data_IF_266269431794
#
_entry.id   IF_266269431794
#
_cell.length_a   1.000
_cell.length_b   1.000
_cell.length_c   1.000
_cell.angle_alpha   90.00
_cell.angle_beta   90.00
_cell.angle_gamma   90.00
#
_symmetry.space_group_name_H-M   'P 1'
#
loop_
_entity.id
_entity.type
_entity.pdbx_description
1 polymer ?
#
# COMPACT_ATOMS: atom_id res chain seq x y z
N UNK A 1 22.41 -42.16 15.86
CA UNK A 1 22.87 -40.66 15.92
C UNK A 1 22.28 -39.56 15.05
N UNK A 2 20.76 -39.46 14.94
CA UNK A 2 19.96 -38.28 13.80
C UNK A 2 20.52 -37.03 14.36
N UNK A 3 20.69 -36.78 13.46
CA UNK A 3 21.09 -35.20 14.09
C UNK A 3 19.49 -34.34 13.77
N UNK A 4 18.88 -33.22 14.71
CA UNK A 4 18.38 -32.70 14.87
C UNK A 4 18.63 -31.75 13.57
N UNK A 5 17.89 -31.49 12.59
CA UNK A 5 16.99 -30.13 11.76
C UNK A 5 16.77 -29.30 12.79
N UNK A 6 17.63 -28.36 12.55
CA UNK A 6 17.44 -26.59 12.95
C UNK A 6 16.71 -25.93 11.73
N UNK A 7 14.95 -26.15 11.82
CA UNK A 7 14.38 -25.42 11.11
C UNK A 7 14.92 -23.68 11.42
N UNK A 8 15.39 -23.08 10.67
CA UNK A 8 15.33 -21.60 10.76
C UNK A 8 13.98 -21.28 10.71
N UNK A 9 13.42 -20.66 11.99
CA UNK A 9 11.84 -19.91 11.81
C UNK A 9 11.76 -19.04 10.94
N UNK A 10 11.43 -19.01 9.77
CA UNK A 10 11.08 -18.32 9.10
C UNK A 10 9.55 -17.29 9.49
N UNK A 11 10.20 -16.61 10.39
CA UNK A 11 8.33 -16.04 10.80
C UNK A 11 8.74 -14.75 9.56
N UNK A 12 7.90 -15.00 8.45
CA UNK A 12 7.36 -14.08 7.44
C UNK A 12 6.67 -13.03 8.48
N UNK A 13 7.08 -11.59 8.22
CA UNK A 13 6.58 -10.75 9.09
C UNK A 13 4.98 -10.87 9.83
N UNK A 14 5.33 -11.31 11.01
CA UNK A 14 4.34 -11.62 12.18
C UNK A 14 3.08 -11.19 11.77
N UNK A 15 2.99 -9.78 11.79
CA UNK A 15 1.90 -8.54 10.82
C UNK A 15 1.61 -8.82 9.76
N UNK A 16 1.74 -9.62 8.77
CA UNK A 16 1.03 -9.94 7.55
C UNK A 16 0.41 -11.30 7.93
N UNK A 17 1.02 -12.11 8.20
CA UNK A 17 0.25 -13.32 8.75
C UNK A 17 -1.09 -13.14 9.66
N UNK A 18 -0.52 -12.16 10.36
CA UNK A 18 -1.79 -11.78 11.77
C UNK A 18 -2.42 -11.09 11.28
N UNK A 19 -2.48 -10.54 10.46
CA UNK A 19 -3.10 -9.31 9.59
C UNK A 19 -4.23 -10.19 8.78
N UNK A 20 -3.52 -10.82 7.96
CA UNK A 20 -4.25 -12.28 6.95
C UNK A 20 -5.28 -13.56 7.99
N UNK A 21 -4.84 -13.47 8.76
CA UNK A 21 -5.67 -14.31 9.46
C UNK A 21 -6.95 -13.73 10.28
N UNK A 22 -6.75 -12.28 10.40
CA UNK A 22 -8.10 -11.46 11.08
C UNK A 22 -8.86 -11.72 10.19
N UNK A 23 -8.64 -10.85 9.06
CA UNK A 23 -10.06 -10.37 8.20
C UNK A 23 -10.07 -11.19 6.81
N UNK A 24 -9.07 -12.34 5.94
CA UNK A 24 -8.59 -12.59 4.91
C UNK A 24 -8.11 -11.07 3.94
N UNK A 25 -8.07 -10.08 4.89
CA UNK A 25 -7.45 -8.91 4.30
C UNK A 25 -5.99 -8.75 4.34
N UNK A 26 -5.45 -7.68 3.86
CA UNK A 26 -4.40 -7.19 3.34
C UNK A 26 -4.07 -6.14 3.80
N UNK A 27 -2.64 -5.53 4.16
CA UNK A 27 -2.68 -4.08 4.63
C UNK A 27 -2.17 -2.65 3.28
N UNK A 28 -2.00 -4.19 2.24
CA UNK A 28 -1.52 -3.68 0.98
C UNK A 28 -2.07 -3.65 0.15
N UNK A 29 -1.83 -3.17 -1.28
CA UNK A 29 -2.09 -4.28 -2.68
C UNK A 29 -1.17 -5.30 -3.08
N UNK A 30 -2.02 -6.18 -3.66
CA UNK A 30 -1.21 -7.78 -3.81
C UNK A 30 -0.43 -6.82 -5.19
N UNK A 31 1.06 -7.34 -5.20
CA UNK A 31 1.92 -6.48 -6.18
C UNK A 31 1.22 -7.36 -7.58
N UNK A 32 1.71 -6.47 -8.27
CA UNK A 32 1.42 -7.40 -10.01
C UNK A 32 2.37 -8.11 -10.41
N UNK A 33 3.28 -7.97 -10.00
CA UNK A 33 4.72 -8.96 -10.40
C UNK A 33 4.08 -10.76 -9.65
N UNK A 34 3.91 -10.28 -8.75
CA UNK A 34 3.69 -11.80 -7.57
C UNK A 34 2.26 -12.02 -7.56
N UNK A 35 1.26 -11.58 -8.14
CA UNK A 35 0.15 -11.54 -8.33
C UNK A 35 -0.59 -12.98 -9.60
N UNK A 36 -1.55 -14.06 -8.93
CA UNK A 36 -1.60 -15.07 -9.57
C UNK A 36 -3.41 -14.90 -10.10
N UNK A 37 -4.46 -14.02 -10.84
CA UNK A 37 -5.62 -14.12 -10.91
C UNK A 37 -6.46 -15.22 -11.67
N UNK A 38 -7.42 -15.65 -11.12
CA UNK A 38 -8.25 -16.54 -11.68
C UNK A 38 -9.06 -15.87 -13.00
N UNK A 39 -8.59 -16.84 -13.85
CA UNK A 39 -9.23 -16.35 -15.10
C UNK A 39 -10.36 -16.12 -15.29
N UNK A 40 -11.73 -16.66 -14.64
CA UNK A 40 -12.99 -16.50 -14.49
C UNK A 40 -12.96 -14.79 -14.01
N UNK A 41 -12.38 -14.47 -13.11
CA UNK A 41 -12.41 -12.53 -12.84
C UNK A 41 -12.12 -11.97 -13.96
N UNK A 42 -10.96 -12.19 -14.47
CA UNK A 42 -10.26 -11.64 -15.71
C UNK A 42 -11.22 -11.41 -17.16
N UNK A 43 -12.08 -12.48 -17.01
CA UNK A 43 -12.81 -12.51 -18.15
C UNK A 43 -14.58 -12.07 -17.83
N UNK A 44 -14.69 -11.64 -17.02
CA UNK A 44 -15.95 -11.17 -16.22
C UNK A 44 -15.93 -9.31 -17.18
N UNK A 45 -16.74 -9.57 -17.82
CA UNK A 45 -17.29 -8.07 -18.75
C UNK A 45 -17.56 -7.18 -17.69
N UNK A 46 -17.70 -7.28 -16.23
CA UNK A 46 -18.18 -6.08 -15.44
C UNK A 46 -17.03 -5.84 -14.84
N UNK A 47 -15.81 -6.65 -14.58
CA UNK A 47 -14.32 -6.06 -14.35
C UNK A 47 -13.98 -5.26 -15.51
N UNK A 48 -13.67 -6.05 -16.66
CA UNK A 48 -13.03 -5.28 -17.39
C UNK A 48 -13.91 -3.93 -17.88
N UNK A 49 -15.17 -3.35 -17.36
CA UNK A 49 -15.75 -2.41 -17.79
C UNK A 49 -14.94 -1.38 -16.51
N UNK A 50 -15.19 -2.08 -15.03
CA UNK A 50 -14.87 -1.04 -14.12
C UNK A 50 -13.14 -1.21 -14.41
N UNK A 51 -12.15 -1.97 -14.97
CA UNK A 51 -11.12 -1.33 -14.65
C UNK A 51 -10.61 -0.79 -15.79
N UNK A 52 -11.56 -0.72 -17.42
CA UNK A 52 -10.91 0.42 -18.35
C UNK A 52 -11.57 2.01 -17.53
N UNK A 53 -12.36 1.95 -16.86
CA UNK A 53 -13.04 3.21 -16.47
C UNK A 53 -12.93 3.06 -14.73
N UNK A 54 -11.76 3.08 -13.96
CA UNK A 54 -11.05 3.24 -12.97
C UNK A 54 -10.28 4.75 -12.73
N UNK A 55 -11.64 5.33 -12.45
CA UNK A 55 -11.46 6.81 -12.41
C UNK A 55 -11.13 7.95 -11.37
N UNK A 56 -9.97 8.31 -10.84
CA UNK A 56 -9.76 9.50 -10.13
C UNK A 56 -9.57 10.83 -10.20
N UNK A 57 -10.50 11.37 -9.41
CA UNK A 57 -10.81 13.13 -9.58
C UNK A 57 -10.97 13.62 -11.36
N UNK A 58 -11.76 12.57 -11.48
CA UNK A 58 -12.04 12.57 -13.18
C UNK A 58 -11.14 12.60 -14.37
N UNK A 59 -10.06 11.45 -13.88
CA UNK A 59 -9.16 11.20 -14.59
C UNK A 59 -8.74 9.76 -14.60
N UNK A 60 -8.45 8.58 -15.68
CA UNK A 60 -8.51 7.68 -15.51
C UNK A 60 -7.45 7.24 -15.00
N UNK A 61 -7.18 6.03 -14.05
CA UNK A 61 -6.01 5.51 -13.56
C UNK A 61 -5.09 5.06 -14.38
N UNK A 62 -3.98 5.86 -14.34
CA UNK A 62 -3.13 4.97 -15.63
C UNK A 62 -2.40 3.93 -14.67
N UNK A 63 -1.94 4.17 -13.53
CA UNK A 63 -1.10 3.62 -12.59
C UNK A 63 -1.90 2.41 -11.57
N UNK A 64 -1.57 1.71 -10.78
CA UNK A 64 -1.90 0.82 -9.56
C UNK A 64 -2.88 -0.21 -10.07
N UNK A 65 -2.73 -1.03 -11.69
CA UNK A 65 -3.09 -1.49 -11.91
C UNK A 65 -3.51 -3.23 -10.50
N UNK A 66 -2.46 -3.24 -10.20
CA UNK A 66 -2.56 -3.88 -8.70
C UNK A 66 -3.42 -3.91 -7.60
N UNK A 67 -3.56 -2.58 -7.52
CA UNK A 67 -4.53 -1.80 -6.51
C UNK A 67 -5.67 -1.30 -6.85
N UNK A 68 -6.12 -1.97 -8.22
CA UNK A 68 -7.92 -1.97 -8.65
C UNK A 68 -7.97 -3.44 -8.32
N UNK A 69 -7.23 -3.97 -9.12
CA UNK A 69 -7.40 -5.71 -8.81
C UNK A 69 -7.66 -6.32 -7.41
N UNK A 70 -6.87 -5.84 -6.33
CA UNK A 70 -7.21 -6.00 -4.98
C UNK A 70 -7.78 -5.41 -4.33
N UNK A 71 -8.64 -4.28 -4.62
CA UNK A 71 -10.30 -3.81 -4.26
C UNK A 71 -11.11 -4.55 -5.20
N UNK A 72 -11.17 -4.62 -6.32
CA UNK A 72 -11.88 -5.46 -7.22
C UNK A 72 -12.20 -6.69 -6.34
N UNK A 73 -11.32 -7.67 -6.29
CA UNK A 73 -11.73 -9.15 -5.28
C UNK A 73 -12.44 -8.69 -4.31
N UNK A 74 -11.53 -8.03 -3.21
CA UNK A 74 -12.35 -8.21 -2.08
C UNK A 74 -13.70 -7.36 -2.22
N UNK A 75 -14.06 -6.51 -3.03
CA UNK A 75 -14.98 -5.92 -2.51
C UNK A 75 -16.46 -5.97 -3.87
N UNK A 76 -16.06 -6.29 -4.73
CA UNK A 76 -17.06 -6.41 -6.25
C UNK A 76 -18.54 -6.99 -5.94
N UNK A 77 -18.16 -7.78 -4.54
CA UNK A 77 -19.45 -8.46 -4.24
C UNK A 77 -20.68 -7.71 -3.29
N UNK A 78 -20.31 -6.78 -3.25
CA UNK A 78 -21.02 -5.06 -1.97
C UNK A 78 -21.36 -4.31 -3.40
N UNK A 79 -20.89 -4.57 -4.59
CA UNK A 79 -21.74 -3.87 -5.95
C UNK A 79 -22.39 -4.11 -6.98
N UNK A 80 -22.50 -5.75 -6.51
CA UNK A 80 -23.97 -6.15 -7.03
C UNK A 80 -25.58 -6.21 -6.27
N UNK A 81 -26.12 -5.90 -7.14
CA UNK A 81 -27.81 -5.60 -6.35
C UNK A 81 -27.84 -6.57 -5.73
N UNK A 82 -27.96 -6.61 -4.82
CA UNK A 82 -28.70 -7.67 -3.33
C UNK A 82 -29.62 -8.15 -4.36
N UNK A 83 -29.59 -9.84 -4.25
CA UNK A 83 -30.86 -10.35 -4.81
C UNK A 83 -32.02 -10.00 -4.88
N UNK A 84 -32.60 -10.24 -6.23
CA UNK A 84 -34.22 -10.22 -6.57
C UNK A 84 -34.41 -11.84 -6.61
N UNK A 85 -35.26 -12.00 -6.42
CA UNK A 85 -35.86 -13.67 -5.74
C UNK A 85 -35.71 -14.31 -7.25
N UNK A 86 -34.88 -15.41 -6.60
CA UNK A 86 -34.06 -16.60 -7.51
C UNK A 86 -33.36 -16.43 -8.40
N UNK A 87 -32.04 -14.85 -7.93
CA UNK A 87 -30.53 -15.02 -8.35
C UNK A 87 -29.86 -15.16 -7.11
N UNK A 88 -29.21 -15.85 -7.83
CA UNK A 88 -27.71 -16.74 -6.78
C UNK A 88 -27.26 -15.30 -6.41
N UNK A 89 -26.70 -15.77 -4.92
CA UNK A 89 -25.79 -15.00 -4.17
C UNK A 89 -24.57 -14.47 -5.11
N UNK A 90 -24.01 -13.24 -4.91
CA UNK A 90 -22.41 -12.73 -5.33
C UNK A 90 -21.63 -13.42 -4.94
N UNK A 91 -20.49 -14.27 -5.59
CA UNK A 91 -19.84 -14.93 -4.91
C UNK A 91 -18.95 -13.71 -4.33
N UNK A 92 -18.43 -13.96 -3.08
CA UNK A 92 -17.52 -12.74 -2.53
C UNK A 92 -15.96 -13.96 -2.83
N UNK A 93 -15.44 -12.97 -3.58
CA UNK A 93 -13.63 -13.77 -3.72
C UNK A 93 -12.77 -12.93 -2.80
N UNK A 94 -12.10 -14.34 -2.68
CA UNK A 94 -10.69 -13.87 -1.37
C UNK A 94 -9.53 -13.94 -1.92
N UNK A 95 -8.48 -12.76 -1.14
CA UNK A 95 -7.20 -13.40 -1.34
C UNK A 95 -6.72 -14.41 -1.00
N UNK A 96 -5.35 -14.85 -1.41
CA UNK A 96 -4.73 -15.67 -1.11
C UNK A 96 -3.33 -15.29 -0.88
N UNK A 97 -2.63 -15.77 0.39
CA UNK A 97 -0.78 -15.40 0.00
C UNK A 97 -0.46 -16.72 0.20
N UNK A 98 0.65 -16.61 -0.60
CA UNK A 98 1.69 -17.81 -0.25
C UNK A 98 2.85 -17.47 0.41
N UNK A 99 2.99 -17.64 2.14
CA UNK A 99 4.37 -17.26 2.57
C UNK A 99 5.54 -18.42 2.87
N UNK A 100 5.89 -18.84 1.68
CA UNK A 100 6.43 -20.25 1.62
C UNK A 100 8.24 -19.59 0.94
N UNK A 101 9.27 -19.55 1.08
CA UNK A 101 10.61 -19.67 1.23
C UNK A 101 10.73 -19.74 -0.07
N UNK A 102 10.17 -20.78 -0.74
CA UNK A 102 10.33 -21.00 -2.03
C UNK A 102 9.25 -20.35 -2.92
N UNK A 103 8.56 -19.39 -2.65
CA UNK A 103 7.85 -18.53 -3.25
C UNK A 103 8.24 -16.78 -3.30
N UNK A 104 9.02 -16.81 -2.81
CA UNK A 104 9.61 -15.14 -2.82
C UNK A 104 9.86 -14.90 -4.36
N UNK A 105 9.78 -13.20 -4.46
CA UNK A 105 9.86 -12.88 -5.54
C UNK A 105 10.48 -11.43 -5.12
N UNK A 106 11.49 -11.53 -5.24
CA UNK A 106 12.44 -10.70 -5.89
C UNK A 106 12.12 -9.33 -6.60
N UNK A 107 12.35 -7.93 -6.23
CA UNK A 107 12.10 -7.02 -7.04
C UNK A 107 13.65 -6.33 -7.37
N UNK A 108 13.87 -5.77 -8.71
CA UNK A 108 14.93 -5.04 -8.66
C UNK A 108 14.69 -3.65 -8.86
N UNK A 109 15.45 -3.28 -7.78
CA UNK A 109 15.19 -1.26 -7.11
C UNK A 109 16.11 -0.41 -8.43
N UNK A 110 15.63 0.52 -8.39
CA UNK A 110 16.45 1.55 -9.62
C UNK A 110 17.63 1.66 -8.37
N UNK A 111 18.94 1.68 -9.79
CA UNK A 111 20.31 1.95 -8.60
C UNK A 111 20.38 3.68 -8.32
N UNK A 112 19.59 4.42 -9.11
CA UNK A 112 19.55 5.90 -9.24
C UNK A 112 18.83 6.72 -8.45
N UNK A 113 19.13 7.95 -8.76
CA UNK A 113 17.92 8.65 -8.22
C UNK A 113 16.46 8.48 -8.70
N UNK A 114 16.26 7.97 -9.57
CA UNK A 114 14.51 7.51 -10.42
C UNK A 114 14.20 6.61 -9.07
N UNK A 115 15.04 5.81 -8.64
CA UNK A 115 14.10 5.32 -6.94
C UNK A 115 13.32 6.33 -5.81
N UNK A 116 14.05 7.33 -5.81
CA UNK A 116 12.90 8.45 -5.04
C UNK A 116 12.00 8.45 -5.80
N UNK A 117 11.73 8.46 -7.57
CA UNK A 117 10.67 8.85 -8.18
C UNK A 117 9.58 7.52 -7.75
N UNK A 118 9.97 6.65 -8.13
CA UNK A 118 9.62 5.00 -8.00
C UNK A 118 8.77 4.82 -6.18
N UNK A 119 9.46 5.47 -5.49
CA UNK A 119 8.64 5.75 -3.92
C UNK A 119 7.70 6.42 -4.13
N UNK A 120 8.45 7.60 -4.55
CA UNK A 120 6.78 8.74 -4.28
C UNK A 120 5.44 8.11 -5.28
N UNK A 121 6.13 7.07 -6.38
CA UNK A 121 5.19 7.19 -6.97
C UNK A 121 3.70 5.91 -6.39
N UNK A 122 4.51 4.65 -5.29
CA UNK A 122 4.37 3.93 -4.72
C UNK A 122 3.42 4.34 -3.34
N UNK A 123 3.94 5.24 -3.19
CA UNK A 123 2.97 6.29 -1.98
C UNK A 123 2.25 6.73 -2.50
N UNK A 124 1.80 7.78 -3.55
CA UNK A 124 0.74 8.12 -4.15
C UNK A 124 -0.28 7.40 -4.47
N UNK A 125 -0.13 6.08 -4.78
CA UNK A 125 -0.47 5.19 -5.68
C UNK A 125 -1.39 4.58 -4.42
N UNK A 126 -0.55 3.94 -3.43
CA UNK A 126 -1.07 3.11 -1.79
C UNK A 126 -1.65 4.13 -1.29
N UNK A 127 -2.18 5.90 -1.24
CA UNK A 127 -2.56 6.64 -0.43
C UNK A 127 -3.87 7.08 -1.63
N UNK A 128 -3.46 6.84 -2.71
CA UNK A 128 -5.18 7.17 -3.47
C UNK A 128 -6.14 5.96 -3.25
N UNK A 129 -5.71 4.87 -3.20
CA UNK A 129 -5.97 3.30 -3.43
C UNK A 129 -6.99 3.49 -1.59
N UNK A 130 -6.08 4.23 -0.84
CA UNK A 130 -6.80 4.07 0.44
C UNK A 130 -7.84 5.01 0.41
N UNK A 131 -8.02 5.85 -0.23
CA UNK A 131 -8.68 6.95 -0.38
C UNK A 131 -10.24 5.96 -1.00
N UNK A 132 -9.59 5.88 -2.41
CA UNK A 132 -10.56 4.75 -2.79
C UNK A 132 -11.48 4.02 -2.12
N UNK A 133 -10.85 3.02 -1.48
CA UNK A 133 -11.67 2.18 -0.83
C UNK A 133 -12.27 2.60 0.74
N UNK A 134 -11.90 3.52 1.32
CA UNK A 134 -12.62 4.27 2.33
C UNK A 134 -13.37 5.45 1.92
N UNK A 135 -13.52 6.20 1.01
CA UNK A 135 -14.38 7.13 0.67
C UNK A 135 -15.38 6.53 -0.34
N UNK A 136 -15.17 6.32 -1.65
CA UNK A 136 -15.94 6.09 -2.64
C UNK A 136 -16.06 4.24 -2.63
N UNK A 137 -15.17 3.51 -3.07
CA UNK A 137 -15.57 2.15 -3.42
C UNK A 137 -14.93 1.01 -2.41
N UNK A 138 -15.41 0.40 -1.65
CA UNK A 138 -17.14 0.15 -0.83
C UNK A 138 -16.90 1.52 0.00
N UNK A 139 -17.01 2.29 0.23
CA UNK A 139 -17.17 3.21 1.34
C UNK A 139 -16.63 2.83 2.43
N UNK A 140 -16.56 3.23 3.88
CA UNK A 140 -16.03 3.33 5.07
C UNK A 140 -16.99 2.15 5.75
N UNK A 141 -18.16 1.96 5.25
CA UNK A 141 -18.88 0.95 6.01
C UNK A 141 -18.76 -0.50 5.12
N UNK A 142 -19.05 -0.19 3.94
CA UNK A 142 -18.65 -1.60 3.32
C UNK A 142 -17.46 -2.02 2.99
N UNK A 143 -16.63 -1.71 3.30
CA UNK A 143 -14.90 -1.98 3.53
C UNK A 143 -15.13 -2.75 5.15
N UNK A 144 -15.58 -1.73 6.33
CA UNK A 144 -15.77 -2.04 7.68
C UNK A 144 -16.44 -3.54 7.73
N UNK A 145 -17.32 -3.64 6.80
CA UNK A 145 -18.63 -5.16 6.86
C UNK A 145 -17.30 -6.16 6.22
N UNK A 146 -16.55 -6.16 5.30
CA UNK A 146 -15.85 -7.07 4.79
C UNK A 146 -14.48 -7.88 5.43
N UNK A 147 -14.00 -6.42 5.41
CA UNK A 147 -12.35 -6.39 6.05
C UNK A 147 -12.16 -5.36 7.20
N UNK A 148 -12.88 -5.71 8.59
CA UNK A 148 -12.79 -4.36 9.53
C UNK A 148 -11.27 -4.75 10.24
N UNK A 149 -10.68 -5.43 9.99
CA UNK A 149 -9.21 -5.44 10.48
C UNK A 149 -8.26 -4.31 9.42
N UNK A 150 -8.57 -4.28 8.31
CA UNK A 150 -7.78 -4.06 6.58
C UNK A 150 -8.38 -2.37 7.43
N UNK A 151 -10.16 -2.29 7.52
CA UNK A 151 -10.30 -0.70 7.67
C UNK A 151 -9.89 0.39 8.44
N UNK A 152 -9.26 -0.34 9.53
CA UNK A 152 -8.88 -0.17 11.19
C UNK A 152 -7.65 0.45 10.54
N UNK A 153 -6.71 -0.19 9.99
CA UNK A 153 -5.23 0.23 9.57
C UNK A 153 -5.14 1.02 8.17
N UNK A 154 -6.12 1.06 7.71
CA UNK A 154 -6.10 1.92 6.30
C UNK A 154 -6.81 3.03 7.08
N UNK A 155 -7.55 2.89 7.68
CA UNK A 155 -7.58 4.89 8.41
C UNK A 155 -6.54 5.49 9.15
N UNK A 156 -6.01 4.37 10.50
CA UNK A 156 -4.83 4.51 11.35
C UNK A 156 -3.88 5.13 9.98
N UNK A 157 -3.40 4.22 8.90
CA UNK A 157 -2.25 4.93 7.91
C UNK A 157 -3.25 6.47 7.26
N UNK A 158 -4.34 6.79 7.11
CA UNK A 158 -4.80 7.82 6.60
C UNK A 158 -4.40 9.11 7.69
N UNK A 159 -5.02 8.50 9.12
CA UNK A 159 -3.96 9.46 10.06
C UNK A 159 -2.65 9.70 10.68
N UNK A 160 -2.19 8.72 10.06
CA UNK A 160 -0.63 8.49 10.56
C UNK A 160 0.11 9.89 10.31
N UNK A 161 0.38 10.86 9.17
CA UNK A 161 0.72 12.48 9.20
C UNK A 161 0.25 12.95 10.59
N UNK A 162 -0.72 13.35 11.02
CA UNK A 162 -1.32 13.65 12.15
C UNK A 162 -0.99 13.41 13.10
N UNK A 163 -1.66 11.78 13.21
CA UNK A 163 -0.91 11.06 14.50
C UNK A 163 0.41 10.99 15.12
N UNK A 164 1.39 11.02 13.73
CA UNK A 164 2.56 10.83 14.06
C UNK A 164 2.86 12.47 15.13
N UNK A 165 2.72 13.39 14.77
CA UNK A 165 2.77 15.05 15.18
C UNK A 165 2.19 14.78 16.60
N UNK A 166 1.24 13.92 16.79
CA UNK A 166 0.43 13.81 18.43
C UNK A 166 1.12 13.13 19.40
N UNK A 167 1.67 12.18 18.24
CA UNK A 167 2.52 11.69 19.32
C UNK A 167 3.63 11.47 19.79
N UNK A 168 4.42 12.44 18.74
CA UNK A 168 5.39 13.45 18.78
C UNK A 168 5.45 13.94 20.16
N UNK A 169 4.43 14.90 19.96
CA UNK A 169 3.94 15.73 21.24
C UNK A 169 3.66 15.27 22.70
N UNK A 170 3.15 14.29 22.90
CA UNK A 170 2.63 13.59 23.99
C UNK A 170 3.85 13.08 24.14
N UNK A 171 4.83 12.69 23.25
CA UNK A 171 6.20 12.05 24.08
C UNK A 171 7.06 12.95 25.27
N UNK A 172 7.12 14.07 23.75
CA UNK A 172 7.62 15.82 24.28
C UNK A 172 7.34 16.03 26.01
N UNK A 173 6.02 15.88 25.96
CA UNK A 173 5.57 16.13 27.15
C UNK A 173 5.51 15.19 28.65
N UNK A 174 5.57 14.24 28.22
CA UNK A 174 6.28 13.16 29.09
C UNK A 174 7.37 13.11 29.08
N UNK A 175 8.33 13.33 28.55
CA UNK A 175 9.72 13.78 28.98
C UNK A 175 9.44 14.61 29.91
N UNK A 176 9.31 15.92 29.85
CA UNK A 176 8.91 17.06 30.64
C UNK A 176 8.34 16.64 31.99
N UNK A 177 7.36 15.87 32.32
CA UNK A 177 6.44 15.35 33.30
C UNK A 177 7.23 14.66 33.74
N UNK A 178 7.54 13.08 33.21
CA UNK A 178 8.41 12.10 33.63
C UNK A 178 9.55 11.36 32.98
N UNK A 179 10.96 12.01 33.00
CA UNK A 179 11.99 12.01 32.42
C UNK A 179 12.33 10.43 32.66
N UNK A 180 12.24 9.52 33.56
CA UNK A 180 12.60 8.55 33.70
C UNK A 180 11.86 7.36 32.46
N UNK A 181 10.31 7.68 32.66
CA UNK A 181 9.21 6.91 31.77
C UNK A 181 9.34 7.38 30.35
N UNK A 182 9.89 8.58 30.13
CA UNK A 182 10.09 8.97 28.59
C UNK A 182 11.62 7.95 28.11
N UNK A 183 12.79 7.85 29.20
CA UNK A 183 13.66 7.21 28.41
C UNK A 183 13.38 6.38 28.53
N UNK A 184 12.35 5.37 29.22
CA UNK A 184 12.16 3.78 29.27
C UNK A 184 11.39 3.24 27.93
N UNK A 185 10.49 4.44 27.51
CA UNK A 185 9.64 4.14 26.46
C UNK A 185 11.06 4.28 25.17
N UNK A 186 11.47 5.36 24.96
CA UNK A 186 12.34 5.95 24.20
C UNK A 186 13.48 4.58 23.92
N UNK A 187 14.68 3.86 25.03
CA UNK A 187 15.06 2.75 25.19
C UNK A 187 14.38 1.67 24.76
N UNK A 188 13.39 1.13 25.01
CA UNK A 188 12.03 0.27 24.36
C UNK A 188 11.87 0.28 22.59
N UNK A 189 11.92 1.61 22.47
CA UNK A 189 11.87 1.44 21.03
C UNK A 189 13.02 1.74 20.23
N UNK A 190 14.17 2.31 20.90
CA UNK A 190 15.55 2.61 20.26
C UNK A 190 16.04 0.84 19.97
N UNK A 191 15.95 0.09 21.01
CA UNK A 191 16.20 -1.29 21.14
C UNK A 191 15.57 -2.46 19.85
N UNK A 192 14.29 -2.45 19.96
CA UNK A 192 13.31 -2.75 19.37
C UNK A 192 13.57 -2.26 17.69
N UNK A 193 14.32 -0.77 17.64
CA UNK A 193 14.93 -0.44 16.12
C UNK A 193 16.32 -1.65 15.76
N UNK A 194 17.35 -1.05 16.61
CA UNK A 194 18.30 -1.76 16.64
C UNK A 194 18.50 -2.89 16.52
N UNK A 195 17.31 -3.85 17.25
CA UNK A 195 17.68 -5.47 16.52
C UNK A 195 16.80 -5.72 15.46
N UNK A 196 15.87 -5.02 15.12
CA UNK A 196 15.26 -4.98 13.38
C UNK A 196 16.55 -4.60 12.57
N UNK A 197 17.09 -3.51 12.96
CA UNK A 197 18.54 -3.03 12.15
C UNK A 197 19.64 -4.14 11.79
N UNK A 198 20.39 -5.20 13.14
CA UNK A 198 20.70 -6.06 13.32
C UNK A 198 20.12 -7.24 12.29
N UNK A 199 19.00 -7.23 12.64
CA UNK A 199 18.74 -8.47 12.09
C UNK A 199 18.35 -8.49 10.34
N UNK A 200 18.62 -7.18 9.79
CA UNK A 200 18.58 -7.05 8.32
C UNK A 200 20.08 -6.55 8.03
N UNK A 201 20.73 -6.41 9.01
CA UNK A 201 22.73 -6.66 8.67
C UNK A 201 23.00 -7.94 9.10
N UNK A 202 22.02 -9.03 9.36
CA UNK A 202 22.77 -10.25 9.33
C UNK A 202 22.38 -11.13 8.47
N UNK A 203 21.01 -10.72 8.00
CA UNK A 203 20.19 -11.59 6.37
C UNK A 203 21.16 -11.15 5.28
N UNK A 204 21.07 -9.43 5.08
CA UNK A 204 21.95 -8.94 3.71
C UNK A 204 23.55 -8.32 4.33
N UNK A 205 24.24 -9.29 4.70
CA UNK A 205 25.81 -8.96 4.68
C UNK A 205 26.33 -7.94 4.09
N UNK A 206 26.08 -8.07 2.70
CA UNK A 206 26.69 -6.90 1.82
C UNK A 206 25.61 -5.42 2.16
N UNK A 207 24.90 -5.37 2.40
CA UNK A 207 24.22 -4.17 2.78
C UNK A 207 24.54 -3.71 4.06
N UNK A 208 25.39 -3.97 4.66
CA UNK A 208 26.06 -3.42 5.97
C UNK A 208 26.47 -1.72 5.94
N UNK A 209 27.60 -1.96 4.76
CA UNK A 209 27.91 -0.62 4.37
C UNK A 209 27.16 0.25 4.22
N UNK A 210 25.97 0.31 3.67
CA UNK A 210 24.56 1.04 3.24
C UNK A 210 23.98 1.14 4.72
N UNK A 211 23.57 1.19 5.53
CA UNK A 211 22.56 0.70 7.02
C UNK A 211 22.25 2.24 7.13
N UNK A 212 22.98 3.51 6.85
CA UNK A 212 22.89 4.25 6.82
C UNK A 212 21.71 4.30 6.03
N UNK A 213 21.81 4.38 4.52
CA UNK A 213 20.63 4.61 3.84
C UNK A 213 19.30 3.84 4.06
N UNK A 214 19.24 2.46 4.58
CA UNK A 214 17.97 1.72 5.44
C UNK A 214 17.30 2.47 6.48
N UNK A 215 18.46 3.16 7.20
CA UNK A 215 17.89 3.71 7.96
C UNK A 215 16.96 5.23 7.70
N UNK A 216 17.74 5.99 6.43
CA UNK A 216 16.88 7.32 6.23
C UNK A 216 15.76 6.84 4.94
N UNK A 217 15.59 5.81 4.36
CA UNK A 217 14.62 4.80 4.01
C UNK A 217 13.18 4.96 4.78
N UNK A 218 13.59 4.31 6.30
CA UNK A 218 13.04 4.23 7.27
C UNK A 218 12.13 5.54 7.70
N UNK A 219 12.68 6.49 7.26
CA UNK A 219 12.61 7.75 8.09
C UNK A 219 11.73 8.58 6.80
N UNK A 220 12.00 8.12 5.81
CA UNK A 220 11.49 9.33 4.58
C UNK A 220 9.90 9.12 4.66
N UNK A 221 9.31 8.30 5.22
CA UNK A 221 7.62 8.74 5.31
C UNK A 221 7.27 10.34 6.11
N UNK A 222 8.60 10.50 7.42
CA UNK A 222 8.30 11.97 7.78
C UNK A 222 7.89 12.70 7.03
N UNK A 223 8.87 13.01 5.74
CA UNK A 223 8.45 14.04 4.65
C UNK A 223 7.47 13.35 3.76
N UNK A 224 7.58 12.55 2.83
CA UNK A 224 7.11 11.74 2.23
C UNK A 224 5.40 12.15 2.25
N UNK A 225 5.18 11.50 3.31
CA UNK A 225 3.50 11.55 3.54
C UNK A 225 2.81 12.81 3.36
N UNK A 226 3.60 13.62 3.89
CA UNK A 226 3.02 15.12 3.30
C UNK A 226 3.12 15.27 2.20
N UNK A 227 4.21 15.59 1.58
CA UNK A 227 4.07 15.94 0.09
C UNK A 227 3.34 14.63 -0.73
N UNK A 228 2.55 13.84 -0.56
CA UNK A 228 2.17 12.89 -0.97
C UNK A 228 0.75 13.53 -1.00
N UNK A 229 0.44 13.64 -0.08
CA UNK A 229 -1.07 14.38 0.29
C UNK A 229 -1.35 15.28 -0.60
N UNK A 230 -0.15 16.48 -0.31
CA UNK A 230 -0.42 17.86 -1.39
C UNK A 230 -0.63 17.52 -3.01
N UNK A 231 0.50 16.65 -3.28
CA UNK A 231 0.55 16.21 -4.41
C UNK A 231 -0.55 14.80 -5.49
N UNK A 232 -1.45 14.53 -3.97
CA UNK A 232 -2.76 13.61 -4.25
C UNK A 232 -2.85 13.44 -5.61
N UNK A 233 -3.44 14.68 -6.69
CA UNK A 233 -4.09 15.08 -8.02
C UNK A 233 -3.05 14.80 -8.71
N UNK A 234 -1.66 14.95 -8.68
CA UNK A 234 -0.73 14.06 -10.20
C UNK A 234 -0.62 12.57 -10.00
N UNK A 235 -0.94 12.52 -11.34
CA UNK A 235 -0.64 10.97 -12.02
C UNK A 235 0.84 10.69 -12.86
N UNK A 236 0.91 12.00 -13.13
CA UNK A 236 2.46 11.75 -14.02
C UNK A 236 3.24 10.39 -13.63
N UNK A 237 3.16 9.61 -14.47
CA UNK A 237 4.08 8.28 -14.50
C UNK A 237 5.41 8.57 -15.59
N UNK A 238 6.73 8.27 -14.59
CA UNK A 238 7.83 8.52 -14.81
C UNK A 238 8.12 7.95 -16.43
N UNK A 239 7.38 7.38 -17.23
CA UNK A 239 7.58 7.48 -18.69
C UNK A 239 6.13 7.85 -19.92
N UNK A 240 5.35 7.96 -19.46
CA UNK A 240 4.61 8.66 -19.68
C UNK A 240 4.48 10.36 -19.54
N UNK A 241 5.02 11.33 -19.62
CA UNK A 241 4.62 12.38 -19.59
C UNK A 241 3.47 13.27 -19.93
N UNK A 242 2.79 12.72 -20.92
CA UNK A 242 1.41 13.02 -21.83
C UNK A 242 0.27 13.12 -21.08
N UNK A 243 -0.17 12.51 -19.77
CA UNK A 243 -1.62 12.05 -19.23
C UNK A 243 -2.48 13.00 -18.52
N UNK A 244 -1.68 13.91 -17.85
CA UNK A 244 -2.26 15.49 -17.60
C UNK A 244 -2.31 16.22 -18.40
N UNK A 245 -3.67 16.12 -18.75
CA UNK A 245 -3.95 18.21 -19.90
C UNK A 245 -3.50 19.02 -18.65
N UNK A 246 -2.50 20.08 -19.49
CA UNK A 246 -2.61 21.34 -18.84
C UNK A 246 -4.10 21.94 -18.08
N UNK A 247 -3.55 22.21 -16.75
CA UNK A 247 -4.73 22.85 -16.50
C UNK A 247 -4.99 24.10 -16.95
N UNK A 248 -6.05 24.31 -17.05
CA UNK A 248 -6.96 25.31 -18.32
C UNK A 248 -6.50 26.46 -18.47
N UNK A 249 -5.98 26.74 -19.01
CA UNK A 249 -5.14 28.30 -19.19
C UNK A 249 -4.29 28.46 -20.61
N UNK A 250 -4.66 27.84 -22.03
CA UNK A 250 -3.88 28.88 -22.97
C UNK A 250 -4.32 27.82 -24.31
N UNK A 251 -5.47 29.00 -25.19
CA UNK A 251 -5.41 28.94 -26.68
C UNK A 251 -4.41 28.22 -27.18
N UNK A 252 -4.40 27.12 -27.99
CA UNK A 252 -3.73 27.03 -28.96
C UNK A 252 -4.36 26.19 -30.04
N UNK A 253 -4.95 27.61 -31.19
CA UNK A 253 -5.50 27.63 -32.19
C UNK A 253 -4.33 27.17 -33.19
N UNK A 254 -4.60 26.45 -34.33
CA UNK A 254 -3.49 25.85 -35.50
C UNK A 254 -2.51 24.50 -34.45
N UNK A 255 -3.16 23.39 -35.48
CA UNK A 255 -3.14 23.35 -36.87
C UNK A 255 -4.02 22.14 -37.03
N UNK A 256 -5.61 22.31 -38.04
CA UNK A 256 -6.01 22.03 -39.06
C UNK A 256 -6.41 22.90 -40.25
N UNK A 257 -5.28 22.12 -41.37
CA UNK A 257 -5.16 22.16 -42.48
C UNK A 257 -4.67 20.93 -43.27
N UNK A 258 -5.33 20.06 -43.19
CA UNK A 258 -6.21 20.04 -44.59
C UNK A 258 -5.77 20.26 -45.80
N UNK A 259 -5.32 19.31 -45.99
CA UNK A 259 -4.49 18.33 -47.18
C UNK A 259 -3.54 17.28 -47.14
#
# INVERSE_FOLDING_TARGET
MGGGSHSSSWEAPRSMKSAYAVDGGINFCVSGVTALLRSEIAHDPAFLSAFANDMWMGQRQNSGDDSFITRWVLFQHLFKPQRRDGEEEPVQWKLGMQLTEGAEVGTSIMPDSRFAGQMKRWYRSGLRHRLMCLVYEPCFWGMYKTCPHMTRKMVEGMLNPVLLWVRLYCFWRTFHVCPWFGCFVLSMKTYNYLDGLLQFATEYPFARRHLWAAVLVDRLYLVSDWYCWVTLGTEAWITRQAVDPPAAGRSHRDCVKGE
#
